data_IF_383504284205
#
_entry.id   IF_383504284205
#
_cell.length_a   1.000
_cell.length_b   1.000
_cell.length_c   1.000
_cell.angle_alpha   90.00
_cell.angle_beta   90.00
_cell.angle_gamma   90.00
#
_symmetry.space_group_name_H-M   'P 1'
#
loop_
_entity.id
_entity.type
_entity.pdbx_description
1 polymer ?
#
# COMPACT_ATOMS: atom_id res chain seq x y z
N UNK A 1 13.64 18.51 -11.11
CA UNK A 1 13.98 17.70 -12.70
C UNK A 1 13.13 16.44 -12.07
N UNK A 2 12.25 15.19 -12.97
CA UNK A 2 12.18 13.77 -12.47
C UNK A 2 13.16 13.32 -13.07
N UNK A 3 12.74 12.12 -12.33
CA UNK A 3 14.02 11.02 -11.76
C UNK A 3 13.03 9.64 -11.33
N UNK A 4 13.55 9.03 -12.14
CA UNK A 4 13.53 7.47 -11.08
C UNK A 4 14.28 6.64 -10.66
N UNK A 5 14.22 6.82 -9.66
CA UNK A 5 15.34 6.15 -8.74
C UNK A 5 15.03 4.12 -8.80
N UNK A 6 16.09 3.68 -8.70
CA UNK A 6 15.45 2.46 -8.25
C UNK A 6 15.74 2.38 -6.93
N UNK A 7 15.09 0.99 -6.56
CA UNK A 7 14.52 0.58 -5.04
C UNK A 7 15.88 0.46 -3.99
N UNK A 8 16.19 0.96 -2.86
CA UNK A 8 16.93 0.72 -2.27
C UNK A 8 17.42 -0.32 -1.44
N UNK A 9 16.82 -1.88 -1.82
CA UNK A 9 16.95 -2.78 -1.76
C UNK A 9 16.73 -3.71 -2.61
N UNK A 10 17.11 -5.01 -2.88
CA UNK A 10 16.50 -6.06 -3.63
C UNK A 10 15.07 -6.56 -3.31
N UNK A 11 14.98 -6.38 -2.06
CA UNK A 11 13.70 -6.70 -1.03
C UNK A 11 12.45 -5.67 -1.89
N UNK A 12 12.95 -4.65 -2.35
CA UNK A 12 11.96 -3.65 -3.10
C UNK A 12 11.57 -4.25 -4.25
N UNK A 13 12.29 -4.39 -5.08
CA UNK A 13 11.61 -5.48 -6.38
C UNK A 13 11.12 -6.40 -6.18
N UNK A 14 10.07 -6.25 -6.58
CA UNK A 14 8.71 -8.01 -6.30
C UNK A 14 7.97 -7.86 -6.56
N UNK A 15 6.85 -8.64 -7.09
CA UNK A 15 5.87 -8.92 -7.43
C UNK A 15 4.95 -9.21 -6.62
N UNK A 16 3.92 -8.31 -6.68
CA UNK A 16 2.58 -8.47 -5.61
C UNK A 16 1.53 -8.73 -6.12
N UNK A 17 1.25 -10.17 -5.83
CA UNK A 17 -0.29 -10.49 -6.19
C UNK A 17 -1.37 -9.72 -5.73
N UNK A 18 -2.24 -9.37 -6.99
CA UNK A 18 -3.48 -8.67 -6.87
C UNK A 18 -4.78 -9.63 -6.45
N UNK A 19 -5.45 -9.16 -5.35
CA UNK A 19 -7.25 -9.82 -5.38
C UNK A 19 -7.64 -8.99 -6.68
N UNK A 20 -9.13 -10.06 -6.82
CA UNK A 20 -9.67 -9.67 -8.03
C UNK A 20 -10.04 -8.31 -7.59
N UNK A 21 -10.80 -7.22 -6.11
CA UNK A 21 -11.20 -5.93 -6.49
C UNK A 21 -10.03 -5.72 -6.55
N UNK A 22 -8.83 -5.92 -6.05
CA UNK A 22 -7.77 -4.74 -6.66
C UNK A 22 -7.16 -4.69 -7.92
N UNK A 23 -7.55 -5.99 -8.35
CA UNK A 23 -7.71 -5.85 -10.64
C UNK A 23 -8.51 -5.08 -11.25
N UNK A 24 -9.50 -5.18 -10.84
CA UNK A 24 -10.43 -4.46 -11.23
C UNK A 24 -10.19 -3.21 -10.97
N UNK A 25 -10.14 -2.62 -9.80
CA UNK A 25 -9.65 -1.35 -9.48
C UNK A 25 -8.78 -0.73 -10.63
N UNK A 26 -7.40 -1.29 -10.63
CA UNK A 26 -6.56 -1.04 -11.51
C UNK A 26 -6.85 -0.83 -12.98
N UNK A 27 -7.70 -1.93 -13.55
CA UNK A 27 -8.26 -2.14 -14.60
C UNK A 27 -9.25 -0.59 -14.96
N UNK A 28 -9.89 -0.10 -14.07
CA UNK A 28 -10.64 0.76 -14.03
C UNK A 28 -10.09 2.26 -14.03
N UNK A 29 -8.72 2.10 -13.65
CA UNK A 29 -7.71 3.41 -13.55
C UNK A 29 -7.12 3.58 -14.91
N UNK A 30 -6.97 2.03 -15.30
CA UNK A 30 -6.12 2.08 -16.61
C UNK A 30 -6.60 2.47 -17.61
N UNK A 31 -8.31 1.74 -18.02
CA UNK A 31 -9.12 2.09 -18.60
C UNK A 31 -9.87 3.94 -18.71
N UNK A 32 -9.87 4.38 -17.71
CA UNK A 32 -10.08 5.81 -17.40
C UNK A 32 -8.94 6.79 -17.38
N UNK A 33 -7.71 6.15 -17.60
CA UNK A 33 -6.89 7.22 -17.71
C UNK A 33 -6.78 8.51 -18.92
N UNK A 34 -6.20 9.37 -18.37
CA UNK A 34 -6.50 10.89 -19.18
C UNK A 34 -5.41 10.11 -20.14
N UNK A 35 -6.01 10.63 -21.17
CA UNK A 35 -5.42 10.50 -22.33
C UNK A 35 -4.29 12.13 -22.77
N UNK A 36 -3.28 11.81 -23.50
CA UNK A 36 -2.08 13.22 -23.77
C UNK A 36 -2.35 13.21 -24.61
N UNK A 37 -1.73 14.17 -25.36
CA UNK A 37 -1.33 14.63 -26.44
C UNK A 37 0.30 14.11 -27.09
N UNK A 38 1.09 14.54 -26.12
CA UNK A 38 2.54 14.02 -25.94
C UNK A 38 3.05 13.05 -24.50
N UNK A 39 3.10 11.90 -24.71
CA UNK A 39 3.65 11.14 -23.43
C UNK A 39 4.61 11.78 -22.90
N UNK A 40 4.58 11.82 -21.47
CA UNK A 40 5.72 12.33 -20.76
C UNK A 40 6.59 11.06 -20.95
N UNK A 41 8.52 10.91 -21.77
CA UNK A 41 9.22 9.90 -20.99
C UNK A 41 10.54 10.47 -20.38
N UNK A 42 10.69 9.58 -19.30
CA UNK A 42 11.19 10.33 -17.82
C UNK A 42 11.92 8.89 -18.30
N UNK A 43 13.58 8.65 -18.50
CA UNK A 43 14.41 7.84 -17.99
C UNK A 43 14.25 6.69 -18.86
N UNK A 44 13.16 7.24 -19.91
CA UNK A 44 13.09 5.61 -20.40
C UNK A 44 11.44 5.37 -20.57
N UNK A 45 11.23 5.64 -19.29
CA UNK A 45 10.16 5.36 -19.03
C UNK A 45 8.89 6.03 -19.55
N UNK A 46 7.58 5.75 -19.98
CA UNK A 46 6.27 5.89 -20.18
C UNK A 46 4.94 5.55 -19.84
N UNK A 47 3.83 6.06 -20.35
CA UNK A 47 2.43 5.22 -20.11
C UNK A 47 2.29 5.50 -18.36
N UNK A 48 2.79 6.47 -17.71
CA UNK A 48 2.79 6.54 -16.67
C UNK A 48 1.18 6.98 -16.10
N UNK A 49 0.74 6.00 -15.40
CA UNK A 49 -0.65 5.94 -15.19
C UNK A 49 -1.67 7.04 -13.90
N UNK A 50 -0.78 7.72 -13.27
CA UNK A 50 -0.90 9.14 -12.80
C UNK A 50 -0.29 10.40 -13.02
N UNK A 51 -1.25 11.71 -14.11
CA UNK A 51 -0.61 12.11 -14.39
C UNK A 51 -1.26 13.52 -13.60
N UNK A 52 -0.75 14.77 -13.82
CA UNK A 52 -0.82 15.41 -12.91
C UNK A 52 -1.87 16.76 -14.00
N UNK A 53 -1.77 18.07 -13.92
CA UNK A 53 -2.80 18.99 -14.54
C UNK A 53 -1.49 19.29 -15.78
N UNK A 54 -0.68 18.89 -15.72
CA UNK A 54 0.59 19.53 -17.07
C UNK A 54 0.74 18.46 -17.48
N UNK A 55 0.34 17.46 -17.58
CA UNK A 55 0.39 15.55 -17.99
C UNK A 55 1.84 15.09 -17.53
N UNK A 56 2.31 15.82 -16.67
CA UNK A 56 3.48 15.04 -15.74
C UNK A 56 3.37 13.95 -14.45
N UNK A 57 3.81 12.65 -14.72
CA UNK A 57 4.01 11.99 -13.56
C UNK A 57 3.05 12.70 -12.28
N UNK A 58 2.31 12.32 -11.68
CA UNK A 58 2.43 12.24 -10.40
C UNK A 58 3.97 11.65 -8.91
N UNK A 59 4.08 12.52 -8.64
CA UNK A 59 5.36 12.26 -7.36
C UNK A 59 4.58 11.90 -5.93
N UNK A 60 5.14 11.56 -5.17
CA UNK A 60 4.97 11.72 -4.04
C UNK A 60 4.46 12.44 -2.97
N UNK A 61 4.51 13.78 -3.04
CA UNK A 61 4.33 15.52 -2.73
C UNK A 61 2.67 15.66 -3.15
N UNK A 62 2.43 14.95 -4.09
CA UNK A 62 1.22 14.98 -5.07
C UNK A 62 0.17 14.05 -4.19
N UNK A 63 0.44 12.66 -3.89
CA UNK A 63 -0.31 11.98 -3.43
C UNK A 63 -0.20 12.34 -1.80
N UNK A 64 0.55 13.02 -0.95
CA UNK A 64 0.40 13.45 -0.05
C UNK A 64 -0.64 14.40 -0.16
N UNK A 65 -0.30 15.36 -0.79
CA UNK A 65 -1.73 16.23 -1.06
C UNK A 65 -3.25 16.07 -0.80
N UNK A 66 -3.05 15.03 -1.73
CA UNK A 66 -4.32 14.27 -2.01
C UNK A 66 -4.91 13.21 -0.44
N UNK A 67 -4.37 13.01 -0.10
CA UNK A 67 -4.69 12.39 1.66
C UNK A 67 -5.14 13.39 2.01
N UNK A 68 -4.23 14.39 2.30
CA UNK A 68 -4.50 15.91 3.01
C UNK A 68 -5.96 16.38 2.88
N UNK A 69 -6.09 16.54 0.94
CA UNK A 69 -7.41 17.09 0.75
C UNK A 69 -8.81 15.78 1.70
N UNK A 70 -8.62 14.86 0.85
CA UNK A 70 -9.66 13.47 1.22
C UNK A 70 -9.54 13.57 2.78
N UNK A 71 -8.78 13.28 3.59
CA UNK A 71 -8.77 14.17 4.92
C UNK A 71 -9.73 14.96 5.92
N UNK A 72 -8.97 16.44 4.87
CA UNK A 72 -10.08 17.92 5.21
C UNK A 72 -10.91 17.65 4.83
N UNK A 73 -12.05 17.20 3.51
CA UNK A 73 -12.77 16.84 3.28
C UNK A 73 -13.24 16.10 4.44
N UNK A 74 -13.26 15.11 4.67
CA UNK A 74 -14.06 14.09 5.61
C UNK A 74 -14.54 15.02 7.00
N UNK A 75 -13.08 15.48 7.60
CA UNK A 75 -12.90 16.09 9.11
C UNK A 75 -14.51 17.29 9.22
N UNK A 76 -14.63 17.77 7.71
CA UNK A 76 -15.18 18.79 7.50
C UNK A 76 -17.05 18.15 7.92
N UNK A 77 -17.42 17.20 7.24
CA UNK A 77 -18.48 16.81 7.28
C UNK A 77 -19.01 15.47 8.09
N UNK A 78 -17.79 15.42 9.04
CA UNK A 78 -18.31 14.14 10.20
C UNK A 78 -17.84 14.72 11.43
N UNK A 79 -18.60 14.42 12.75
CA UNK A 79 -18.23 14.88 13.95
C UNK A 79 -17.10 13.97 14.39
N UNK A 80 -16.74 12.50 14.09
CA UNK A 80 -16.07 11.89 14.50
C UNK A 80 -14.76 12.05 13.77
N UNK A 81 -13.60 12.85 13.84
CA UNK A 81 -12.51 12.97 13.53
C UNK A 81 -11.41 12.16 12.75
N UNK A 82 -11.15 12.21 11.87
CA UNK A 82 -9.59 11.01 11.44
C UNK A 82 -8.39 11.91 11.89
N UNK A 83 -8.23 10.59 12.43
CA UNK A 83 -6.19 10.83 12.52
C UNK A 83 -5.50 11.26 11.21
N UNK A 84 -4.53 12.21 11.26
CA UNK A 84 -3.70 12.13 10.04
C UNK A 84 -3.40 10.66 9.74
N UNK A 85 -4.09 10.80 8.42
CA UNK A 85 -3.63 9.54 7.47
C UNK A 85 -2.62 10.17 6.56
N UNK A 86 -1.58 9.15 6.18
CA UNK A 86 -0.25 9.25 4.95
C UNK A 86 -0.36 7.57 4.24
N UNK A 87 0.29 7.62 2.97
CA UNK A 87 0.64 6.27 2.37
C UNK A 87 1.24 5.53 3.43
N UNK A 88 2.16 6.09 4.76
CA UNK A 88 2.97 4.86 5.74
C UNK A 88 2.21 4.97 6.29
N UNK A 89 0.95 5.79 6.98
CA UNK A 89 0.09 5.10 7.92
C UNK A 89 -0.69 3.83 7.34
N UNK A 90 -1.53 4.15 5.97
CA UNK A 90 -2.01 2.94 5.51
C UNK A 90 -1.29 1.61 5.23
N UNK A 91 0.36 1.70 5.08
CA UNK A 91 1.20 0.70 4.80
C UNK A 91 1.02 0.30 6.35
N UNK A 92 1.61 0.85 7.38
CA UNK A 92 1.07 0.25 9.01
C UNK A 92 0.04 -0.62 9.14
N UNK A 93 -1.01 0.06 8.80
CA UNK A 93 -2.29 -0.64 8.88
C UNK A 93 -2.58 -1.80 8.34
N UNK A 94 -1.86 -1.70 7.08
CA UNK A 94 -2.27 -2.85 6.36
C UNK A 94 -1.35 -4.53 6.97
N UNK A 95 0.01 -3.85 7.36
CA UNK A 95 0.90 -4.65 8.07
C UNK A 95 0.13 -5.51 8.99
N UNK A 96 0.09 -4.31 10.20
CA UNK A 96 -0.52 -4.48 11.38
C UNK A 96 -1.93 -5.49 11.36
N UNK A 97 -3.19 -5.58 10.43
CA UNK A 97 -4.29 -6.41 10.21
C UNK A 97 -4.13 -7.28 9.52
N UNK A 98 -3.14 -7.72 8.82
CA UNK A 98 -2.37 -8.90 7.95
C UNK A 98 -2.17 -9.91 9.21
N UNK A 99 -1.04 -9.11 10.02
CA UNK A 99 -0.23 -9.83 11.09
C UNK A 99 -1.71 -10.47 12.49
N UNK A 100 -2.82 -9.56 12.58
CA UNK A 100 -3.88 -10.11 13.53
C UNK A 100 -4.86 -11.37 12.58
N UNK A 101 -4.69 -10.99 11.09
CA UNK A 101 -5.28 -11.95 9.98
C UNK A 101 -5.06 -13.38 10.66
N UNK A 102 -3.78 -13.57 10.95
CA UNK A 102 -2.66 -14.78 11.24
C UNK A 102 -2.53 -15.08 9.76
N UNK A 103 -1.62 -13.66 8.91
CA UNK A 103 -1.03 -13.95 8.07
C UNK A 103 0.22 -14.51 8.04
N UNK A 104 0.84 -15.64 7.45
CA UNK A 104 1.95 -16.33 7.71
C UNK A 104 3.48 -14.74 7.57
N UNK A 105 4.53 -14.76 8.46
CA UNK A 105 5.11 -13.40 8.33
C UNK A 105 5.86 -13.38 7.29
N UNK A 106 6.75 -14.96 7.11
CA UNK A 106 7.50 -14.72 5.45
C UNK A 106 6.52 -14.33 4.52
N UNK A 107 5.65 -14.36 4.58
CA UNK A 107 4.38 -13.92 3.85
C UNK A 107 4.04 -12.26 3.29
N UNK A 108 4.21 -11.90 4.50
CA UNK A 108 4.29 -10.81 4.63
C UNK A 108 5.33 -9.88 5.00
N UNK A 109 6.27 -10.56 5.38
CA UNK A 109 7.66 -9.54 4.70
C UNK A 109 7.68 -9.55 3.35
N UNK A 110 7.52 -10.69 2.50
CA UNK A 110 7.60 -10.60 1.01
C UNK A 110 6.76 -9.50 0.85
N UNK A 111 5.47 -9.13 1.14
CA UNK A 111 4.32 -8.47 0.66
C UNK A 111 4.76 -6.96 1.31
N UNK A 112 5.30 -7.35 1.95
CA UNK A 112 5.72 -5.72 2.81
C UNK A 112 7.26 -5.32 1.95
N UNK A 113 7.97 -5.95 1.47
CA UNK A 113 9.31 -5.86 0.87
C UNK A 113 10.65 -5.28 1.93
N UNK A 114 10.30 -5.80 3.55
CA UNK A 114 10.99 -5.89 4.30
C UNK A 114 12.07 -6.64 3.94
N UNK A 115 13.69 -6.09 4.10
CA UNK A 115 14.80 -6.82 3.77
C UNK A 115 15.05 -7.87 4.93
N UNK A 116 14.82 -7.23 6.41
CA UNK A 116 14.52 -7.68 7.74
C UNK A 116 13.16 -8.17 8.21
N UNK A 117 13.18 -9.68 8.60
CA UNK A 117 11.79 -10.72 8.84
C UNK A 117 11.70 -9.95 10.30
N UNK A 118 12.68 -9.32 11.25
CA UNK A 118 12.50 -8.31 12.79
C UNK A 118 11.71 -7.22 12.52
N UNK A 119 11.66 -6.30 11.46
CA UNK A 119 10.49 -5.88 11.29
C UNK A 119 9.23 -6.36 11.12
N UNK A 120 8.78 -7.22 10.47
CA UNK A 120 7.95 -7.84 10.68
C UNK A 120 7.23 -8.21 11.50
N UNK A 121 8.50 -9.07 12.05
CA UNK A 121 8.11 -9.74 13.65
C UNK A 121 7.37 -8.66 14.62
N UNK A 122 8.04 -7.75 14.64
CA UNK A 122 7.90 -6.62 15.49
C UNK A 122 6.18 -6.15 15.84
N UNK A 123 5.90 -6.61 14.53
CA UNK A 123 3.80 -6.61 14.26
C UNK A 123 3.14 -7.50 15.18
N UNK A 124 3.89 -8.49 15.12
CA UNK A 124 3.39 -10.12 16.09
C UNK A 124 3.29 -9.75 17.52
N UNK A 125 4.54 -9.14 17.90
CA UNK A 125 4.80 -9.37 19.61
C UNK A 125 3.32 -8.58 20.38
N UNK A 126 2.60 -8.28 19.92
CA UNK A 126 1.76 -7.69 20.29
C UNK A 126 0.19 -9.15 20.55
N UNK A 127 0.66 -10.34 19.81
CA UNK A 127 -0.27 -11.31 20.06
C UNK A 127 -0.39 -12.28 21.52
N UNK A 128 -0.95 -12.58 22.04
CA UNK A 128 -1.19 -12.83 23.34
C UNK A 128 -1.52 -14.28 23.79
N UNK A 129 -2.51 -14.49 24.91
CA UNK A 129 -2.54 -16.26 25.40
C UNK A 129 -4.08 -16.23 24.42
N UNK A 130 -4.82 -15.24 24.23
CA UNK A 130 -6.07 -15.61 23.81
C UNK A 130 -5.89 -15.82 22.14
N UNK A 131 -5.13 -14.68 21.25
CA UNK A 131 -4.49 -14.97 19.78
C UNK A 131 -3.96 -16.25 19.62
N UNK A 132 -3.19 -16.86 20.63
CA UNK A 132 -2.28 -18.47 20.81
C UNK A 132 -3.80 -19.16 20.53
N UNK A 133 -4.64 -19.22 21.33
CA UNK A 133 -5.82 -20.22 21.92
C UNK A 133 -6.48 -19.90 20.38
N UNK A 134 -6.99 -19.07 19.77
CA UNK A 134 -7.63 -19.31 18.66
C UNK A 134 -6.90 -19.95 17.42
N UNK A 135 -5.36 -18.91 17.64
CA UNK A 135 -5.13 -20.05 16.21
C UNK A 135 -4.73 -21.61 16.42
N UNK A 136 -4.67 -22.11 17.67
CA UNK A 136 -4.54 -23.54 18.09
C UNK A 136 -6.08 -24.02 17.90
N UNK A 137 -7.14 -23.54 18.11
CA UNK A 137 -8.61 -23.87 17.56
C UNK A 137 -8.61 -24.06 15.92
N UNK A 138 -8.28 -22.96 15.21
CA UNK A 138 -7.98 -22.77 13.88
C UNK A 138 -7.43 -24.06 13.38
N UNK A 139 -6.28 -24.39 13.37
CA UNK A 139 -5.40 -25.33 13.30
C UNK A 139 -5.89 -26.73 13.06
N UNK A 140 -6.70 -27.07 14.91
CA UNK A 140 -7.46 -27.60 14.67
C UNK A 140 -8.53 -28.49 14.12
N UNK A 141 -9.34 -27.27 13.15
CA UNK A 141 -10.59 -27.56 12.66
C UNK A 141 -10.28 -27.68 11.20
N UNK A 142 -8.82 -27.66 10.89
CA UNK A 142 -8.41 -28.11 9.26
C UNK A 142 -7.48 -29.31 9.08
N UNK A 143 -7.58 -29.88 10.22
CA UNK A 143 -6.79 -31.61 10.89
C UNK A 143 -7.87 -32.47 10.18
#
# INVERSE_FOLDING_TARGET
QYVIEDTKTSSGTRMLPMTDEVYECFEQIVKNRKKVRVEPIIDGYSRFLFLDKKDMPEVALHWEKHFQWALGKYNRTHEEQMPKITPHVCRHAYCSNMAKAGMNPKALQYLMGHSDIGVTLNVYTHLGLIDAKEEMNRIAKLA
#
